data_IF_746262639547
#
_entry.id   IF_746262639547
#
_cell.length_a   1.000
_cell.length_b   1.000
_cell.length_c   1.000
_cell.angle_alpha   90.00
_cell.angle_beta   90.00
_cell.angle_gamma   90.00
#
_symmetry.space_group_name_H-M   'P 1'
#
loop_
_entity.id
_entity.type
_entity.pdbx_description
1 polymer ?
#
# COMPACT_ATOMS: atom_id res chain seq x y z
N UNK A 1 6.12 -8.44 -14.29
CA UNK A 1 5.36 -7.38 -13.32
C UNK A 1 6.23 -6.64 -12.79
N UNK A 2 5.66 -5.04 -12.52
CA UNK A 2 7.00 -3.97 -12.45
C UNK A 2 6.35 -3.26 -10.90
N UNK A 3 7.06 -3.68 -9.77
CA UNK A 3 7.02 -2.63 -8.98
C UNK A 3 7.56 -1.18 -8.96
N UNK A 4 7.04 -0.45 -8.64
CA UNK A 4 8.08 0.98 -8.38
C UNK A 4 7.57 1.41 -6.81
N UNK A 5 8.80 1.53 -5.92
CA UNK A 5 8.89 2.43 -5.22
C UNK A 5 8.16 3.67 -4.76
N UNK A 6 6.96 3.97 -4.16
CA UNK A 6 6.47 5.32 -4.02
C UNK A 6 6.57 5.89 -3.11
N UNK A 7 7.31 5.37 -1.60
CA UNK A 7 7.88 5.84 -0.24
C UNK A 7 8.14 7.57 -0.48
N UNK A 8 9.28 7.57 -1.60
CA UNK A 8 9.92 9.06 -1.36
C UNK A 8 8.44 9.81 -2.21
N UNK A 9 8.06 9.55 -3.01
CA UNK A 9 7.05 10.57 -3.63
C UNK A 9 5.80 10.89 -2.71
N UNK A 10 5.31 10.02 -2.22
CA UNK A 10 4.35 9.94 -0.59
C UNK A 10 4.86 10.87 0.27
N UNK A 11 6.41 10.95 0.87
CA UNK A 11 6.68 11.83 1.08
C UNK A 11 6.75 13.31 0.99
N UNK A 12 6.90 13.26 -0.32
CA UNK A 12 7.14 14.37 -0.83
C UNK A 12 5.77 15.36 -0.94
N UNK A 13 4.32 14.62 -1.58
CA UNK A 13 3.16 14.95 -1.16
C UNK A 13 2.74 15.12 0.02
N UNK A 14 3.22 14.54 1.39
CA UNK A 14 2.90 15.10 2.68
C UNK A 14 3.36 15.85 2.91
N UNK A 15 4.60 16.35 2.66
CA UNK A 15 5.71 17.63 3.24
C UNK A 15 5.78 19.26 2.59
N UNK A 16 4.98 18.56 1.12
CA UNK A 16 4.87 20.04 -0.11
C UNK A 16 3.63 20.04 -0.41
N UNK A 17 2.62 19.61 -0.04
CA UNK A 17 0.96 19.53 -1.01
C UNK A 17 -0.19 19.51 0.41
N UNK A 18 -1.79 19.97 -0.32
CA UNK A 18 -2.39 19.95 0.50
C UNK A 18 -2.84 18.53 0.82
N UNK A 19 -3.08 18.10 1.91
CA UNK A 19 -3.67 17.13 2.46
C UNK A 19 -4.74 16.25 1.42
N UNK A 20 -5.37 17.75 1.34
CA UNK A 20 -6.95 17.54 0.72
C UNK A 20 -6.75 16.85 -0.88
N UNK A 21 -5.70 16.97 -1.41
CA UNK A 21 -5.54 16.67 -2.51
C UNK A 21 -4.54 15.37 -2.76
N UNK A 22 -4.12 14.86 -1.98
CA UNK A 22 -3.24 13.95 -1.86
C UNK A 22 -3.38 12.55 -2.65
N UNK A 23 -4.87 12.10 -2.69
CA UNK A 23 -5.55 11.19 -3.42
C UNK A 23 -5.09 11.25 -4.86
N UNK A 24 -5.85 12.68 -5.18
CA UNK A 24 -5.75 13.04 -6.55
C UNK A 24 -4.33 12.62 -7.32
N UNK A 25 -3.35 14.28 -6.91
CA UNK A 25 -2.01 13.84 -6.69
C UNK A 25 -1.42 12.22 -6.83
N UNK A 26 -1.66 11.62 -5.96
CA UNK A 26 -1.26 10.53 -6.72
C UNK A 26 -1.28 9.59 -7.55
N UNK A 27 -3.04 9.56 -7.81
CA UNK A 27 -3.07 8.93 -8.59
C UNK A 27 -2.58 9.40 -9.90
N UNK A 28 -2.33 10.88 -10.33
CA UNK A 28 -1.48 11.43 -11.12
C UNK A 28 -0.35 10.90 -11.32
N UNK A 29 0.26 11.14 -10.15
CA UNK A 29 1.90 10.06 -10.47
C UNK A 29 2.03 9.06 -10.68
N UNK A 30 0.96 8.16 -10.07
CA UNK A 30 0.88 6.82 -11.23
C UNK A 30 0.59 6.77 -12.16
N UNK A 31 -0.53 7.08 -13.03
CA UNK A 31 -0.70 7.36 -13.84
C UNK A 31 0.61 7.51 -15.22
N UNK A 32 1.71 8.82 -14.73
CA UNK A 32 2.73 9.34 -15.23
C UNK A 32 3.32 8.07 -15.07
N UNK A 33 3.92 7.24 -14.25
CA UNK A 33 4.45 6.23 -13.83
C UNK A 33 4.31 4.67 -14.84
N UNK A 34 3.21 4.67 -14.99
CA UNK A 34 2.48 3.87 -15.98
C UNK A 34 2.68 4.34 -17.16
N UNK A 35 2.58 5.18 -17.79
CA UNK A 35 2.81 5.87 -19.25
C UNK A 35 4.72 5.71 -19.34
N UNK A 36 5.55 6.15 -18.04
CA UNK A 36 6.58 5.84 -18.58
C UNK A 36 7.57 4.37 -18.84
N UNK A 37 6.44 3.64 -18.38
CA UNK A 37 6.73 1.71 -18.07
C UNK A 37 6.21 1.07 -19.32
N UNK A 38 4.59 1.96 -19.93
CA UNK A 38 4.26 1.58 -21.22
C UNK A 38 4.85 1.88 -22.06
N UNK A 39 5.63 3.00 -22.34
CA UNK A 39 6.01 3.44 -24.07
C UNK A 39 7.45 2.28 -24.43
N UNK A 40 7.79 1.88 -23.52
CA UNK A 40 8.97 1.05 -24.12
C UNK A 40 8.32 -0.41 -24.57
N UNK A 41 7.52 -0.86 -24.33
CA UNK A 41 6.90 -2.14 -24.15
C UNK A 41 5.34 -1.77 -25.11
N UNK A 42 5.44 -0.43 -25.85
CA UNK A 42 4.82 0.16 -26.82
C UNK A 42 3.06 -0.59 -26.71
N UNK A 43 2.57 -0.28 -25.23
CA UNK A 43 1.23 -0.27 -24.83
C UNK A 43 0.02 0.48 -25.07
N UNK A 44 -0.62 0.15 -25.87
CA UNK A 44 -1.52 0.97 -26.46
C UNK A 44 -2.58 1.96 -25.51
N UNK A 45 -2.73 1.48 -24.16
CA UNK A 45 -3.59 2.37 -23.35
C UNK A 45 -3.09 1.27 -21.90
N UNK A 46 -3.39 2.47 -20.64
CA UNK A 46 -3.61 2.04 -19.41
C UNK A 46 -4.85 1.47 -18.78
N UNK A 47 -4.86 0.34 -18.15
CA UNK A 47 -6.09 0.57 -17.51
C UNK A 47 -6.19 0.35 -16.21
N UNK A 48 -7.46 0.80 -15.72
CA UNK A 48 -6.82 0.75 -14.89
C UNK A 48 -8.89 0.26 -13.67
N UNK A 49 -8.65 0.02 -12.07
CA UNK A 49 -10.02 -0.75 -11.50
C UNK A 49 -10.21 0.37 -11.21
N UNK A 50 -10.66 2.01 -10.91
CA UNK A 50 -11.64 2.81 -10.75
C UNK A 50 -13.30 2.22 -11.00
N UNK A 51 -13.88 2.97 -10.33
CA UNK A 51 -15.36 2.96 -9.97
C UNK A 51 -16.23 4.42 -9.41
N UNK A 52 -17.02 4.80 -10.24
CA UNK A 52 -17.32 6.07 -9.70
C UNK A 52 -18.16 5.84 -8.28
N UNK A 53 -17.70 6.80 -7.28
CA UNK A 53 -18.25 7.06 -6.08
C UNK A 53 -17.87 5.92 -4.62
N UNK A 54 -17.13 5.55 -5.48
CA UNK A 54 -16.37 3.88 -4.63
C UNK A 54 -15.45 4.95 -3.47
N UNK A 55 -14.42 6.00 -3.32
CA UNK A 55 -13.97 7.07 -2.90
C UNK A 55 -14.00 8.14 -3.44
N UNK A 56 -13.93 9.12 -2.26
CA UNK A 56 -13.74 10.35 -2.58
C UNK A 56 -13.06 11.12 -4.00
N UNK A 57 -12.07 10.27 -4.56
CA UNK A 57 -10.82 10.67 -5.48
C UNK A 57 -11.83 9.93 -6.80
N UNK A 58 -12.70 9.03 -6.67
CA UNK A 58 -13.59 8.81 -7.36
C UNK A 58 -14.53 9.17 -8.06
N UNK A 59 -14.71 10.43 -8.17
CA UNK A 59 -16.20 11.55 -8.81
C UNK A 59 -15.82 11.80 -10.43
N UNK A 60 -16.63 11.53 -11.24
CA UNK A 60 -16.22 12.29 -12.07
C UNK A 60 -15.32 13.18 -12.42
N UNK A 61 -15.64 14.48 -12.03
CA UNK A 61 -15.20 15.36 -12.07
C UNK A 61 -13.65 15.39 -11.56
N UNK A 62 -12.84 14.28 -10.81
CA UNK A 62 -11.85 13.96 -9.85
C UNK A 62 -11.06 13.20 -11.31
N UNK A 63 -11.87 11.94 -11.81
CA UNK A 63 -11.39 11.50 -12.92
C UNK A 63 -11.07 12.24 -14.23
N UNK A 64 -11.78 12.73 -14.46
CA UNK A 64 -11.46 13.55 -15.27
C UNK A 64 -10.27 14.37 -15.62
N UNK A 65 -9.52 15.15 -14.21
CA UNK A 65 -8.59 15.90 -13.74
C UNK A 65 -7.47 15.08 -13.73
N UNK A 66 -7.44 13.41 -12.94
CA UNK A 66 -7.02 12.44 -13.05
C UNK A 66 -6.30 12.11 -14.58
N UNK A 67 -7.32 11.55 -15.08
CA UNK A 67 -6.78 11.29 -16.77
C UNK A 67 -6.00 12.40 -17.45
N UNK A 68 -6.20 13.64 -16.76
CA UNK A 68 -5.14 14.68 -18.06
C UNK A 68 -3.53 14.47 -17.13
N UNK A 69 -3.47 13.47 -16.64
CA UNK A 69 -1.89 13.19 -16.19
C UNK A 69 -1.38 12.70 -17.18
N UNK A 70 -1.96 12.06 -18.14
CA UNK A 70 -1.12 11.29 -19.42
C UNK A 70 -1.62 11.51 -20.67
N UNK A 71 -1.34 11.17 -21.68
CA UNK A 71 -1.70 11.34 -23.09
C UNK A 71 -2.13 10.06 -23.17
N UNK A 72 -1.71 8.66 -23.01
CA UNK A 72 -2.11 7.39 -23.26
C UNK A 72 -3.84 7.35 -23.02
N UNK A 73 -4.27 6.61 -23.68
CA UNK A 73 -5.77 6.24 -23.75
C UNK A 73 -5.49 5.42 -22.15
N UNK A 74 -6.97 5.56 -21.02
CA UNK A 74 -6.97 5.16 -20.03
C UNK A 74 -8.14 4.26 -20.28
N UNK A 75 -8.10 3.04 -19.82
CA UNK A 75 -9.48 1.87 -19.86
C UNK A 75 -9.90 1.78 -18.71
N UNK A 76 -11.49 2.22 -18.03
CA UNK A 76 -11.87 1.62 -17.01
C UNK A 76 -13.16 0.74 -16.79
N UNK A 77 -12.87 -0.63 -17.34
CA UNK A 77 -13.92 -1.20 -17.69
C UNK A 77 -14.45 -1.44 -16.00
N UNK A 78 -14.16 -1.18 -14.79
CA UNK A 78 -15.50 -1.23 -14.00
C UNK A 78 -16.13 0.24 -13.41
N UNK A 79 -15.78 1.12 -14.63
CA UNK A 79 -16.33 2.75 -13.98
C UNK A 79 -17.95 2.55 -13.93
N UNK A 80 -18.58 2.18 -13.97
CA UNK A 80 -20.09 2.25 -14.14
C UNK A 80 -20.48 0.94 -13.02
N UNK A 81 -19.46 0.07 -12.81
CA UNK A 81 -20.05 -1.29 -12.11
C UNK A 81 -19.95 -0.20 -10.44
N UNK A 82 -21.02 -1.09 -9.32
CA UNK A 82 -21.07 -1.02 -8.10
C UNK A 82 -20.29 -2.05 -7.05
N UNK A 83 -19.85 -2.02 -6.02
CA UNK A 83 -19.41 -2.93 -5.48
C UNK A 83 -19.93 -4.33 -5.56
N UNK A 84 -21.04 -4.85 -5.79
CA UNK A 84 -21.44 -5.88 -5.80
C UNK A 84 -21.17 -6.55 -7.08
N UNK A 85 -21.67 -6.02 -8.00
CA UNK A 85 -20.91 -6.64 -9.44
C UNK A 85 -19.34 -6.53 -9.33
N UNK A 86 -18.91 -5.60 -8.65
CA UNK A 86 -17.43 -5.98 -9.14
C UNK A 86 -17.10 -7.34 -8.59
N UNK A 87 -17.08 -7.61 -7.00
CA UNK A 87 -17.10 -8.81 -6.24
C UNK A 87 -17.84 -10.37 -7.20
N UNK A 88 -18.60 -9.92 -7.93
CA UNK A 88 -19.56 -10.76 -8.45
C UNK A 88 -18.90 -11.33 -9.56
N UNK A 89 -17.90 -10.15 -10.64
CA UNK A 89 -16.92 -10.57 -11.46
C UNK A 89 -15.64 -10.72 -11.09
N UNK A 90 -15.09 -10.58 -9.93
CA UNK A 90 -13.94 -11.02 -9.15
C UNK A 90 -14.15 -12.59 -9.07
N UNK A 91 -15.37 -12.83 -8.43
CA UNK A 91 -15.85 -14.15 -8.15
C UNK A 91 -15.48 -15.56 -9.75
N UNK A 92 -16.49 -15.06 -10.42
CA UNK A 92 -15.98 -15.12 -11.61
C UNK A 92 -15.00 -15.81 -12.46
N UNK A 93 -14.24 -14.96 -12.39
CA UNK A 93 -12.47 -14.74 -12.26
C UNK A 93 -11.67 -15.67 -11.70
N UNK A 94 -12.09 -16.11 -10.44
CA UNK A 94 -11.27 -16.77 -9.27
C UNK A 94 -10.06 -15.70 -8.81
N UNK A 95 -10.31 -14.63 -9.00
CA UNK A 95 -9.63 -13.93 -7.87
C UNK A 95 -9.88 -13.07 -6.46
N UNK A 96 -11.62 -13.38 -5.94
CA UNK A 96 -11.78 -12.90 -5.19
C UNK A 96 -11.09 -13.69 -3.58
N UNK A 97 -10.97 -14.86 -3.73
CA UNK A 97 -10.73 -15.09 -2.34
C UNK A 97 -9.40 -15.08 -2.08
N UNK A 98 -8.04 -14.74 -3.12
CA UNK A 98 -7.26 -13.74 -2.93
C UNK A 98 -7.33 -12.10 -2.70
N UNK A 99 -7.74 -11.64 -3.12
CA UNK A 99 -8.09 -9.96 -3.25
C UNK A 99 -9.29 -9.74 -1.93
N UNK A 100 -10.05 -10.84 -0.98
CA UNK A 100 -10.46 -10.38 0.08
C UNK A 100 -9.89 -10.49 1.67
N UNK A 101 -8.67 -10.84 1.15
CA UNK A 101 -7.57 -11.14 2.02
C UNK A 101 -6.67 -9.86 2.46
N UNK A 102 -6.46 -9.35 1.19
CA UNK A 102 -6.22 -8.09 1.11
C UNK A 102 -6.46 -6.46 1.67
N UNK A 103 -5.71 -6.15 2.84
CA UNK A 103 -6.83 -4.96 3.80
C UNK A 103 -6.62 -3.86 2.96
N UNK A 104 -6.92 -2.88 2.88
CA UNK A 104 -6.87 -1.65 2.50
C UNK A 104 -6.01 -0.63 2.89
N UNK A 105 -4.59 -0.43 2.34
CA UNK A 105 -3.49 0.55 2.27
C UNK A 105 -3.32 1.97 2.04
N UNK A 106 -4.30 2.78 2.72
CA UNK A 106 -4.52 4.08 2.24
C UNK A 106 -3.59 4.67 3.67
N UNK A 107 -2.19 4.97 3.87
CA UNK A 107 -1.96 6.31 4.94
C UNK A 107 -2.10 7.51 4.00
N UNK A 108 -2.62 7.96 3.05
CA UNK A 108 -2.89 8.89 2.38
C UNK A 108 -5.03 9.30 2.60
N UNK A 109 -4.98 9.20 3.64
CA UNK A 109 -6.23 9.29 4.03
C UNK A 109 -6.51 10.89 4.54
N UNK A 110 -7.15 11.89 3.89
CA UNK A 110 -7.40 13.20 4.36
C UNK A 110 -8.77 13.61 5.24
N UNK A 111 -8.74 13.97 5.98
CA UNK A 111 -10.03 14.24 6.93
C UNK A 111 -10.49 14.81 6.37
N UNK A 112 -10.80 15.84 5.07
CA UNK A 112 -11.92 16.20 4.38
C UNK A 112 -10.88 16.11 2.80
N UNK A 113 -11.22 15.10 2.01
CA UNK A 113 -10.67 14.94 0.75
C UNK A 113 -11.49 15.56 -0.58
N UNK A 114 -11.02 16.46 -1.24
CA UNK A 114 -11.65 16.86 -2.63
C UNK A 114 -12.35 15.97 -3.11
N UNK A 115 -13.71 16.68 -3.36
CA UNK A 115 -14.69 15.84 -3.96
C UNK A 115 -15.02 16.29 -5.75
N UNK A 116 -14.25 17.38 -5.72
CA UNK A 116 -14.86 18.20 -6.96
C UNK A 116 -13.42 19.46 -7.11
N UNK A 117 -12.14 18.59 -7.36
CA UNK A 117 -10.76 19.15 -7.83
C UNK A 117 -11.12 19.77 -9.32
N UNK A 118 -10.32 21.54 -9.14
CA UNK A 118 -10.07 21.94 -10.58
C UNK A 118 -9.34 21.53 -10.91
N UNK A 119 -8.75 21.66 -12.26
CA UNK A 119 -7.48 21.09 -13.03
C UNK A 119 -6.40 22.13 -12.32
N UNK A 120 -6.75 23.30 -12.76
CA UNK A 120 -5.90 24.65 -12.01
C UNK A 120 -5.21 24.55 -11.00
N UNK A 121 -5.75 23.76 -9.39
CA UNK A 121 -5.45 24.03 -8.42
C UNK A 121 -4.90 22.77 -8.12
N UNK A 122 -4.59 21.51 -8.74
CA UNK A 122 -4.46 20.72 -9.26
C UNK A 122 -2.59 20.65 -9.32
N UNK A 123 -2.99 21.39 -10.80
CA UNK A 123 -1.65 21.69 -11.57
C UNK A 123 -0.46 22.71 -10.58
N UNK A 124 -1.23 23.66 -9.68
CA UNK A 124 -0.55 24.20 -8.85
C UNK A 124 0.16 23.42 -7.79
N UNK A 125 -0.80 22.44 -6.85
CA UNK A 125 -0.21 21.26 -6.23
C UNK A 125 1.47 20.78 -6.78
N UNK A 126 0.81 19.95 -7.87
CA UNK A 126 1.76 19.17 -8.70
C UNK A 126 3.19 19.54 -8.86
N UNK A 127 2.80 21.11 -9.13
CA UNK A 127 4.11 22.10 -9.48
C UNK A 127 5.18 22.16 -8.36
N UNK A 128 4.72 21.86 -7.20
CA UNK A 128 5.69 21.74 -6.27
C UNK A 128 6.03 20.56 -6.07
N UNK A 129 6.02 19.16 -6.44
CA UNK A 129 6.60 18.35 -6.48
C UNK A 129 7.57 17.93 -7.50
N UNK A 130 8.38 17.58 -6.87
CA UNK A 130 9.73 17.06 -8.05
C UNK A 130 9.66 15.68 -8.68
N UNK A 131 9.37 15.79 -10.45
CA UNK A 131 8.81 14.80 -11.19
C UNK A 131 9.85 14.41 -11.76
N UNK A 132 11.53 14.54 -11.00
CA UNK A 132 12.74 13.79 -11.32
C UNK A 132 12.54 12.86 -10.49
N UNK A 133 11.90 12.86 -9.48
CA UNK A 133 12.45 12.07 -8.08
C UNK A 133 11.09 10.77 -8.79
N UNK A 134 9.82 10.96 -9.18
CA UNK A 134 9.28 10.18 -10.05
C UNK A 134 9.82 9.24 -10.88
N UNK A 135 11.09 9.95 -11.72
CA UNK A 135 11.79 9.55 -12.88
C UNK A 135 12.69 8.02 -12.03
N UNK A 136 13.33 9.18 -11.44
CA UNK A 136 14.24 7.99 -10.57
C UNK A 136 13.88 6.87 -10.16
N UNK A 137 12.45 6.39 -9.18
CA UNK A 137 11.77 5.57 -8.61
C UNK A 137 11.05 4.77 -9.79
N UNK A 138 10.49 5.32 -10.81
CA UNK A 138 10.63 4.50 -12.37
C UNK A 138 11.43 3.75 -12.96
N UNK A 139 13.13 4.44 -12.89
CA UNK A 139 14.38 3.58 -13.62
C UNK A 139 14.66 2.46 -12.81
N UNK A 140 14.80 3.07 -11.15
CA UNK A 140 14.92 1.81 -10.07
C UNK A 140 13.84 0.88 -9.99
N UNK A 141 13.13 0.93 -10.40
CA UNK A 141 11.70 -0.25 -10.07
C UNK A 141 12.53 -1.93 -10.58
N UNK A 142 12.22 -2.08 -9.57
CA UNK A 142 12.06 -3.99 -10.13
C UNK A 142 11.22 -4.30 -11.12
N UNK A 143 12.08 -5.36 -11.70
CA UNK A 143 10.71 -6.01 -12.89
C UNK A 143 11.00 -7.93 -12.89
N UNK A 144 9.79 -8.58 -12.77
CA UNK A 144 10.03 -9.93 -12.22
C UNK A 144 8.68 -10.37 -13.80
N UNK A 145 9.70 -11.50 -14.95
CA UNK A 145 8.78 -12.19 -15.17
C UNK A 145 8.06 -12.60 -15.30
N UNK A 146 6.70 -13.03 -14.78
CA UNK A 146 6.02 -13.25 -14.39
C UNK A 146 5.96 -14.86 -14.99
N UNK A 147 5.73 -15.01 -16.15
CA UNK A 147 6.19 -16.48 -17.06
C UNK A 147 6.96 -17.30 -16.74
N UNK A 148 8.00 -17.05 -15.74
CA UNK A 148 9.34 -17.38 -15.83
C UNK A 148 9.61 -17.51 -14.20
N UNK A 149 9.47 -16.91 -13.75
CA UNK A 149 9.35 -16.61 -12.15
C UNK A 149 8.87 -17.45 -11.16
N UNK A 150 9.70 -18.31 -10.74
CA UNK A 150 9.71 -19.22 -9.51
C UNK A 150 9.15 -18.81 -8.26
N UNK A 151 7.89 -19.38 -7.95
CA UNK A 151 6.73 -18.27 -7.19
C UNK A 151 7.37 -18.65 -5.97
N UNK A 152 8.47 -19.82 -5.45
CA UNK A 152 9.44 -19.45 -4.25
C UNK A 152 10.39 -18.46 -3.99
N UNK A 153 11.06 -18.28 -4.87
CA UNK A 153 11.62 -16.71 -5.25
C UNK A 153 11.47 -15.39 -4.60
N UNK A 154 10.07 -15.53 -5.53
CA UNK A 154 9.36 -14.40 -4.57
C UNK A 154 8.59 -13.91 -3.64
N UNK A 155 8.69 -15.49 -3.02
CA UNK A 155 8.19 -15.47 -1.14
C UNK A 155 9.68 -14.79 -0.39
N UNK A 156 9.24 -13.96 0.47
CA UNK A 156 10.26 -13.61 1.54
C UNK A 156 10.42 -14.51 2.32
N UNK A 157 11.21 -15.46 2.30
CA UNK A 157 11.22 -17.12 3.42
C UNK A 157 11.21 -16.58 4.54
N UNK A 158 10.38 -16.77 5.63
CA UNK A 158 9.93 -16.73 6.74
C UNK A 158 9.58 -15.68 7.72
N UNK A 159 9.08 -14.71 6.12
CA UNK A 159 8.21 -13.14 6.82
C UNK A 159 7.02 -13.34 7.65
N UNK A 160 6.16 -14.75 7.18
CA UNK A 160 5.42 -15.14 8.50
C UNK A 160 5.61 -15.86 9.42
N UNK A 161 4.93 -15.84 10.54
CA UNK A 161 5.16 -16.86 11.96
C UNK A 161 3.46 -17.36 11.78
N UNK A 162 3.85 -18.54 12.71
CA UNK A 162 2.25 -19.15 13.32
C UNK A 162 2.35 -18.80 14.94
N UNK A 163 3.49 -18.77 15.46
CA UNK A 163 3.93 -18.58 16.83
C UNK A 163 5.21 -17.71 17.34
N UNK A 164 5.16 -17.52 18.81
CA UNK A 164 5.75 -16.48 19.23
C UNK A 164 6.60 -16.77 19.79
N UNK A 165 8.22 -17.03 19.24
CA UNK A 165 9.34 -18.05 20.16
C UNK A 165 9.39 -17.09 21.55
N UNK A 166 10.37 -18.39 22.53
CA UNK A 166 10.42 -17.49 23.65
C UNK A 166 11.82 -16.17 23.51
N UNK A 167 11.13 -15.24 24.34
CA UNK A 167 12.62 -14.29 24.02
C UNK A 167 12.14 -13.04 22.62
N UNK A 168 11.48 -13.24 21.98
CA UNK A 168 11.21 -12.77 21.06
C UNK A 168 10.25 -11.44 21.56
N UNK A 169 10.97 -10.12 21.07
CA UNK A 169 9.87 -8.59 20.96
C UNK A 169 8.92 -8.45 20.58
N UNK A 170 7.71 -8.85 21.06
CA UNK A 170 6.45 -8.63 19.85
C UNK A 170 6.30 -7.01 20.60
N UNK A 171 5.58 -6.45 19.35
CA UNK A 171 5.37 -5.35 18.98
C UNK A 171 3.91 -5.69 18.24
N UNK A 172 2.91 -4.99 18.83
CA UNK A 172 1.41 -4.14 18.37
C UNK A 172 1.54 -3.04 17.50
N UNK A 173 1.49 -3.55 16.16
CA UNK A 173 1.56 -2.08 15.26
C UNK A 173 -0.10 -1.20 15.23
N UNK A 174 -0.99 -1.75 15.85
CA UNK A 174 -2.61 -0.90 16.10
C UNK A 174 -2.54 0.39 16.62
N UNK A 175 -3.54 0.82 16.35
CA UNK A 175 -3.98 2.07 17.47
C UNK A 175 -4.06 1.91 18.64
N UNK A 176 -3.53 2.82 19.80
CA UNK A 176 -3.87 2.70 20.78
C UNK A 176 -5.17 2.54 21.56
N UNK A 177 -5.81 2.90 21.54
CA UNK A 177 -7.27 2.22 21.60
C UNK A 177 -7.47 0.73 21.83
N UNK A 178 -7.26 0.38 20.46
CA UNK A 178 -7.14 -1.37 19.93
C UNK A 178 -6.16 -1.71 20.54
N UNK A 179 -5.01 -1.37 21.22
CA UNK A 179 -4.15 -1.99 21.96
C UNK A 179 -4.71 -2.17 23.60
N UNK A 180 -4.98 -1.26 23.89
CA UNK A 180 -5.78 -0.85 25.39
C UNK A 180 -7.02 -1.65 25.51
N UNK A 181 -7.48 -1.91 24.57
CA UNK A 181 -8.28 -2.65 24.48
C UNK A 181 -8.11 -4.27 24.62
N UNK A 182 -7.19 -4.65 24.23
CA UNK A 182 -6.64 -6.02 24.32
C UNK A 182 -5.27 -5.81 23.56
N UNK A 183 -4.17 -6.77 23.84
CA UNK A 183 -2.83 -6.98 23.38
C UNK A 183 -1.87 -8.12 23.39
N UNK A 184 -1.27 -8.73 23.16
CA UNK A 184 -0.62 -9.79 23.49
C UNK A 184 0.19 -9.62 25.07
N UNK A 185 0.29 -10.68 25.88
CA UNK A 185 0.79 -10.77 27.05
C UNK A 185 2.44 -10.15 26.80
N UNK A 186 2.72 -8.90 27.19
CA UNK A 186 4.13 -8.70 27.25
C UNK A 186 4.79 -8.26 25.86
N UNK A 187 3.68 -8.02 24.67
CA UNK A 187 3.84 -6.84 23.87
C UNK A 187 3.73 -5.52 23.88
N UNK A 188 4.81 -4.89 23.22
CA UNK A 188 5.46 -3.06 23.00
C UNK A 188 4.13 -2.61 22.37
N UNK A 189 3.59 -1.58 22.29
CA UNK A 189 2.46 -0.83 21.96
C UNK A 189 3.25 0.18 20.93
N UNK A 190 3.25 0.34 19.45
CA UNK A 190 3.84 1.31 18.47
C UNK A 190 3.13 1.20 17.37
N UNK A 191 2.61 2.38 17.49
CA UNK A 191 1.61 2.65 15.84
C UNK A 191 2.63 2.69 14.72
N UNK A 192 1.93 1.61 13.85
CA UNK A 192 2.74 1.66 12.56
C UNK A 192 3.72 2.95 11.85
N UNK A 193 3.12 4.03 12.01
CA UNK A 193 3.81 4.92 11.62
C UNK A 193 4.96 5.63 12.34
N UNK A 194 5.15 5.35 13.54
CA UNK A 194 6.22 5.47 14.66
C UNK A 194 6.91 4.09 14.59
N UNK A 195 6.44 3.24 14.56
CA UNK A 195 7.20 1.62 14.21
C UNK A 195 8.21 2.07 13.06
N UNK A 196 7.79 2.59 12.13
CA UNK A 196 8.40 2.55 10.34
C UNK A 196 9.78 3.87 10.94
N UNK A 197 9.75 4.58 11.68
CA UNK A 197 10.77 5.78 12.07
C UNK A 197 11.58 5.25 13.07
N UNK A 198 11.30 4.16 13.94
CA UNK A 198 11.71 4.17 14.94
C UNK A 198 12.78 2.65 14.94
N UNK A 199 12.21 1.42 13.99
CA UNK A 199 12.68 0.00 13.72
C UNK A 199 13.90 0.44 13.03
N UNK A 200 14.55 1.76 12.47
CA UNK A 200 16.24 1.71 12.30
C UNK A 200 17.34 1.69 13.35
N UNK A 201 16.63 1.97 14.45
CA UNK A 201 17.23 1.87 16.27
C UNK A 201 16.90 0.91 16.45
N UNK A 202 16.55 -0.28 16.34
CA UNK A 202 15.91 -1.13 17.33
C UNK A 202 17.47 -1.77 17.26
N UNK A 203 17.00 -3.11 17.95
CA UNK A 203 18.44 -3.94 18.70
C UNK A 203 18.37 -5.35 18.16
N UNK A 204 19.56 -4.95 16.90
CA UNK A 204 19.64 -6.52 16.04
C UNK A 204 20.15 -7.29 16.25
N UNK A 205 20.30 -7.46 17.28
CA UNK A 205 20.55 -9.11 18.46
C UNK A 205 18.90 -9.84 18.51
N UNK A 206 17.97 -8.91 18.57
CA UNK A 206 16.75 -9.43 19.06
C UNK A 206 16.00 -9.74 18.13
N UNK A 207 14.89 -10.92 17.89
CA UNK A 207 13.86 -11.36 17.16
C UNK A 207 12.75 -10.19 17.46
N UNK A 208 12.23 -9.83 16.43
CA UNK A 208 10.72 -9.35 16.78
C UNK A 208 9.82 -9.95 15.50
N UNK A 209 8.67 -9.94 16.20
CA UNK A 209 7.67 -10.72 16.03
C UNK A 209 6.13 -9.40 15.63
N UNK A 210 6.05 -9.11 14.69
CA UNK A 210 4.98 -7.67 14.90
C UNK A 210 3.92 -8.39 14.35
N UNK A 211 2.74 -8.19 14.56
CA UNK A 211 1.34 -7.83 14.46
C UNK A 211 0.05 -6.47 13.95
N UNK A 212 -0.66 -6.55 13.56
CA UNK A 212 -2.10 -5.79 13.47
C UNK A 212 -3.39 -6.35 12.99
N UNK A 213 -4.28 -5.76 12.87
CA UNK A 213 -5.73 -5.92 12.67
C UNK A 213 -5.41 -7.20 11.98
N UNK A 214 -4.56 -7.22 10.35
CA UNK A 214 -4.96 -8.22 9.36
C UNK A 214 -3.97 -8.35 9.13
N UNK A 215 -2.69 -8.48 10.27
CA UNK A 215 -1.09 -8.80 9.51
C UNK A 215 -0.63 -7.93 8.30
N UNK A 216 -1.44 -7.29 7.76
CA UNK A 216 -0.60 -6.20 6.38
C UNK A 216 0.34 -5.52 6.58
N UNK A 217 0.15 -4.21 8.04
CA UNK A 217 0.82 -3.13 8.13
C UNK A 217 2.64 -4.11 8.66
N UNK A 218 1.90 -5.04 9.65
CA UNK A 218 3.01 -6.09 10.72
C UNK A 218 4.40 -6.83 9.27
N UNK A 219 3.45 -6.84 8.29
CA UNK A 219 4.26 -7.77 7.01
C UNK A 219 4.93 -6.93 6.29
N UNK A 220 4.24 -5.44 5.83
CA UNK A 220 5.12 -4.60 5.54
C UNK A 220 6.87 -4.32 6.42
N UNK A 221 6.41 -3.83 7.43
CA UNK A 221 7.19 -3.83 8.36
C UNK A 221 8.29 -4.56 8.83
N UNK A 222 8.20 -5.99 8.51
CA UNK A 222 8.56 -7.30 8.84
C UNK A 222 9.68 -7.32 7.53
N UNK A 223 9.04 -7.26 6.42
CA UNK A 223 9.34 -6.97 5.17
C UNK A 223 11.05 -5.73 5.14
N UNK A 224 10.34 -4.10 5.62
CA UNK A 224 12.06 -3.62 5.74
C UNK A 224 12.65 -4.09 6.40
N UNK A 225 12.50 -4.49 7.98
CA UNK A 225 13.01 -4.67 9.05
C UNK A 225 14.32 -6.02 8.41
N UNK A 226 13.54 -6.90 7.68
CA UNK A 226 14.69 -8.21 7.16
C UNK A 226 15.65 -7.81 6.12
N UNK A 227 14.89 -6.52 5.22
CA UNK A 227 16.24 -6.14 3.98
C UNK A 227 16.97 -5.20 4.63
N UNK A 228 16.95 -4.80 5.70
CA UNK A 228 18.03 -4.14 6.68
C UNK A 228 18.81 -4.78 7.42
N UNK A 229 18.41 -6.21 7.35
CA UNK A 229 19.40 -7.48 8.37
C UNK A 229 18.87 -7.43 9.70
N UNK A 230 17.50 -6.70 10.26
CA UNK A 230 16.79 -7.49 11.43
C UNK A 230 16.24 -8.91 11.21
N UNK A 231 16.22 -9.76 12.42
CA UNK A 231 15.56 -10.35 12.11
C UNK A 231 13.85 -10.36 13.08
N UNK A 232 12.60 -10.39 11.85
CA UNK A 232 11.64 -9.81 12.06
C UNK A 232 10.51 -10.34 11.57
N UNK A 233 9.61 -10.87 12.11
CA UNK A 233 8.37 -11.47 11.51
C UNK A 233 6.91 -11.23 11.49
N UNK A 234 6.08 -11.02 10.39
CA UNK A 234 4.84 -10.67 10.62
C UNK A 234 4.43 -12.19 11.57
N UNK A 235 2.95 -11.93 12.33
CA UNK A 235 2.54 -12.95 12.74
C UNK A 235 1.30 -13.51 11.98
N UNK A 236 1.60 -14.49 11.26
CA UNK A 236 0.33 -14.75 10.69
C UNK A 236 -1.43 -14.45 10.90
N UNK A 237 -2.54 -14.50 10.11
CA UNK A 237 -3.38 -14.05 10.65
C UNK A 237 -3.94 -12.50 11.56
N UNK A 238 -2.81 -11.97 11.84
CA UNK A 238 -2.87 -10.74 12.92
C UNK A 238 -3.56 -11.28 14.41
N UNK A 239 -4.36 -10.06 14.73
CA UNK A 239 -4.78 -10.17 15.67
C UNK A 239 -6.16 -11.23 16.59
N UNK A 240 -6.68 -11.58 15.39
CA UNK A 240 -7.91 -12.36 15.62
C UNK A 240 -7.07 -13.92 15.87
N UNK A 241 -6.34 -14.51 14.77
CA UNK A 241 -5.40 -15.84 15.31
C UNK A 241 -4.77 -15.53 16.32
N UNK A 242 -4.30 -14.40 16.64
CA UNK A 242 -3.50 -14.71 18.19
C UNK A 242 -4.11 -14.46 18.93
N UNK A 243 -5.22 -14.13 19.24
CA UNK A 243 -6.27 -13.83 20.07
C UNK A 243 -6.64 -16.07 20.62
N UNK A 244 -6.63 -16.16 19.15
CA UNK A 244 -7.15 -17.85 19.54
C UNK A 244 -5.49 -18.77 20.25
N UNK A 245 -4.42 -18.21 19.70
CA UNK A 245 -3.20 -18.57 20.08
C UNK A 245 -3.18 -18.54 21.78
N UNK A 246 -3.53 -17.54 22.19
CA UNK A 246 -3.72 -17.02 24.01
C UNK A 246 -4.87 -17.63 24.50
N UNK A 247 -5.87 -18.29 24.04
CA UNK A 247 -7.06 -18.75 25.26
C UNK A 247 -7.20 -20.43 24.90
N UNK A 248 -5.93 -20.74 24.17
CA UNK A 248 -5.81 -22.34 24.65
C UNK A 248 -4.38 -22.74 25.91
#
# INVERSE_FOLDING_TARGET
>A
FHTVEFGPLVEELKTRTSSRYWQILLKRLMLRAAERIARPVRAAAIVTGESVGQVSSQTLQNLAVISQATGDPILRPLVGMNKEEIIDVARRIGTFELSKVVGEYCDLAPRSPATAASLEAILEQESRIDLGLLHRCVDERSVVELRTADIEQLAIPDLETDGIPDGATVIDLRTKAQYDSWHHPGALWLDFGHAMKAYPSFDRSKRYILYCEFGLKSAHLAEFMRKEGFDAANFHGGTRALKHLTTT
#
